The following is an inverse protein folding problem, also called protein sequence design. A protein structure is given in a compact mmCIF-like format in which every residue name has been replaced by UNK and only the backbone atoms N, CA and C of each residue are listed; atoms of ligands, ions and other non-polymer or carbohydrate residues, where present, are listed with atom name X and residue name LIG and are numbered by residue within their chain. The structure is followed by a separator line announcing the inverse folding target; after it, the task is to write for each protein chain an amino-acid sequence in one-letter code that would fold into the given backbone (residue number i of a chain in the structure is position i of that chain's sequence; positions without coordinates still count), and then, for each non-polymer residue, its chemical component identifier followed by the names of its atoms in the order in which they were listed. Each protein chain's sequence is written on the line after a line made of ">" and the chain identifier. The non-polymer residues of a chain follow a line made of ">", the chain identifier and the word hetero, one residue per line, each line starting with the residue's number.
data_IF_800643550502
#
_entry.id   IF_800643550502
#
_cell.length_a   1.000
_cell.length_b   1.000
_cell.length_c   1.000
_cell.angle_alpha   90.00
_cell.angle_beta   90.00
_cell.angle_gamma   90.00
#
_symmetry.space_group_name_H-M   'P 1'
#
loop_
_entity.id
_entity.type
_entity.pdbx_description
1 polymer ?
#
# COMPACT_ATOMS: atom_id res chain seq x y z
N UNK A 1 35.47 8.91 -14.49
CA UNK A 1 34.51 8.28 -14.65
C UNK A 1 33.51 7.49 -13.16
N UNK A 2 34.40 6.46 -13.24
CA UNK A 2 34.39 5.50 -11.82
C UNK A 2 33.99 6.12 -10.47
N UNK A 3 34.71 7.40 -10.15
CA UNK A 3 34.89 7.88 -9.16
C UNK A 3 33.68 9.07 -8.45
N UNK A 4 33.06 9.76 -9.92
CA UNK A 4 31.94 10.62 -10.24
C UNK A 4 30.63 9.13 -10.03
N UNK A 5 30.78 8.39 -11.04
CA UNK A 5 29.72 7.13 -10.67
C UNK A 5 29.27 7.13 -8.72
N UNK A 6 30.51 6.84 -8.37
CA UNK A 6 30.35 6.60 -6.65
C UNK A 6 29.92 7.47 -5.68
N UNK A 7 29.98 8.80 -6.27
CA UNK A 7 29.78 10.25 -5.64
C UNK A 7 28.12 10.23 -5.93
N UNK A 8 27.66 9.68 -7.42
CA UNK A 8 26.32 10.07 -7.56
C UNK A 8 25.06 8.68 -6.79
N UNK A 9 26.15 7.67 -6.36
CA UNK A 9 25.60 6.57 -6.01
C UNK A 9 25.36 6.56 -4.14
N UNK A 10 26.44 7.38 -3.74
CA UNK A 10 26.64 7.69 -2.38
C UNK A 10 25.45 8.62 -2.10
N UNK A 11 25.25 9.86 -2.84
CA UNK A 11 24.31 10.60 -2.88
C UNK A 11 22.54 10.26 -2.77
N UNK A 12 23.10 9.05 -3.98
CA UNK A 12 20.92 8.29 -4.17
C UNK A 12 21.22 7.64 -2.97
N UNK A 13 22.44 6.72 -2.21
CA UNK A 13 21.63 5.83 -1.14
C UNK A 13 21.58 7.19 0.10
N UNK A 14 22.55 7.93 0.04
CA UNK A 14 21.80 9.20 1.38
C UNK A 14 20.61 9.98 1.19
N UNK A 15 20.03 9.62 0.23
CA UNK A 15 18.10 10.57 -0.01
C UNK A 15 17.73 9.45 0.28
N UNK A 16 17.86 8.15 0.08
CA UNK A 16 16.91 7.32 0.27
C UNK A 16 17.26 6.81 1.96
N UNK A 17 17.93 6.91 2.27
CA UNK A 17 17.98 6.98 3.58
C UNK A 17 17.48 7.93 4.61
N UNK A 18 17.58 9.30 3.90
CA UNK A 18 16.82 10.83 4.50
C UNK A 18 15.09 10.94 4.30
N UNK A 19 15.19 10.09 3.05
CA UNK A 19 13.26 9.47 3.36
C UNK A 19 13.14 8.67 4.35
N UNK A 20 13.92 7.62 5.26
CA UNK A 20 13.81 6.67 6.12
C UNK A 20 13.68 7.07 7.56
N UNK A 21 14.17 8.73 7.49
CA UNK A 21 13.75 9.58 8.75
C UNK A 21 12.26 10.37 8.81
N UNK A 22 11.54 10.21 7.50
CA UNK A 22 9.89 10.78 7.62
C UNK A 22 9.52 9.25 8.28
N UNK A 23 9.72 8.17 7.99
CA UNK A 23 8.75 7.11 8.84
C UNK A 23 9.31 6.77 10.52
N UNK A 24 9.57 8.05 10.69
CA UNK A 24 8.85 7.94 12.56
C UNK A 24 7.79 8.66 12.76
N UNK A 25 6.81 7.72 12.98
CA UNK A 25 5.59 8.08 13.54
C UNK A 25 5.64 8.33 14.69
N UNK A 26 5.48 10.01 14.58
CA UNK A 26 5.51 11.01 15.51
C UNK A 26 3.84 10.24 16.52
N UNK A 27 4.33 10.26 18.25
CA UNK A 27 3.45 9.85 19.03
C UNK A 27 2.26 10.61 19.18
N UNK A 28 1.20 9.97 18.43
CA UNK A 28 -0.25 11.07 18.82
C UNK A 28 -0.31 11.68 20.09
N UNK A 29 -0.27 12.78 20.40
CA UNK A 29 -0.53 13.49 21.58
C UNK A 29 -2.48 13.75 21.59
N UNK A 30 -3.29 12.51 22.21
CA UNK A 30 -4.74 12.04 22.59
C UNK A 30 -5.29 14.09 22.50
N UNK A 31 -5.47 14.26 21.40
CA UNK A 31 -6.71 15.48 21.63
C UNK A 31 -8.33 14.76 21.98
N UNK A 32 -8.68 14.49 23.27
CA UNK A 32 -9.90 13.85 23.22
C UNK A 32 -11.26 14.50 22.74
N UNK A 33 -11.77 14.29 21.72
CA UNK A 33 -12.64 14.87 20.96
C UNK A 33 -13.12 13.33 20.14
N UNK A 34 -14.90 13.10 20.45
CA UNK A 34 -15.87 12.04 20.57
C UNK A 34 -15.23 10.78 19.87
N UNK A 35 -15.18 10.16 20.73
CA UNK A 35 -14.32 8.61 20.97
C UNK A 35 -14.36 7.77 19.82
N UNK A 36 -16.43 7.58 19.33
CA UNK A 36 -16.41 6.46 18.73
C UNK A 36 -17.16 5.80 17.43
N UNK A 37 -16.72 7.13 16.91
CA UNK A 37 -17.21 6.93 15.40
C UNK A 37 -15.63 7.85 14.09
N UNK A 38 -14.87 8.11 14.75
CA UNK A 38 -13.52 8.32 14.51
C UNK A 38 -12.28 7.22 14.68
N UNK A 39 -12.90 6.31 15.12
CA UNK A 39 -11.80 5.44 14.68
C UNK A 39 -11.37 4.47 13.89
N UNK A 40 -12.04 4.47 12.41
CA UNK A 40 -12.15 3.71 11.11
C UNK A 40 -12.18 4.40 10.14
N UNK A 41 -12.14 6.02 10.52
CA UNK A 41 -12.10 6.51 8.80
C UNK A 41 -13.43 6.89 8.47
N UNK A 42 -14.53 7.04 9.85
CA UNK A 42 -16.01 6.62 9.44
C UNK A 42 -16.95 5.45 9.02
N UNK A 43 -16.17 4.20 8.82
CA UNK A 43 -16.82 3.23 8.03
C UNK A 43 -16.62 2.11 9.59
N UNK A 44 -18.39 1.91 9.85
CA UNK A 44 -18.99 0.66 10.78
C UNK A 44 -19.11 -0.67 9.75
N UNK A 45 -18.51 -1.62 10.78
CA UNK A 45 -18.75 -2.56 10.10
C UNK A 45 -20.45 -3.34 9.88
N UNK A 46 -21.14 -3.64 8.63
CA UNK A 46 -22.25 -3.86 8.16
C UNK A 46 -22.44 -5.06 7.62
N UNK A 47 -22.72 -6.21 8.02
CA UNK A 47 -22.83 -7.55 7.73
C UNK A 47 -24.14 -7.82 6.40
N UNK A 48 -25.28 -6.75 6.60
CA UNK A 48 -25.71 -6.45 5.23
C UNK A 48 -25.86 -6.10 4.42
N UNK A 49 -24.42 -5.34 4.25
CA UNK A 49 -23.71 -5.02 2.85
C UNK A 49 -22.97 -5.45 2.47
N UNK A 50 -22.36 -5.67 1.25
CA UNK A 50 -21.52 -6.45 0.45
C UNK A 50 -19.91 -5.62 1.05
N UNK A 51 -19.14 -6.67 1.48
CA UNK A 51 -17.53 -6.47 2.05
C UNK A 51 -17.86 -5.86 3.46
N UNK A 52 -18.91 -6.19 3.98
CA UNK A 52 -19.12 -5.73 5.72
C UNK A 52 -19.37 -3.95 5.32
N UNK A 53 -19.64 -3.86 4.21
CA UNK A 53 -19.92 -1.91 4.12
C UNK A 53 -18.42 -1.14 3.44
N UNK A 54 -17.22 -1.71 3.05
CA UNK A 54 -16.27 -1.34 2.74
C UNK A 54 -16.62 -0.60 1.64
N UNK A 55 -16.02 0.29 0.70
CA UNK A 55 -15.77 1.39 -0.58
C UNK A 55 -15.28 -0.03 -1.21
N UNK A 56 -16.20 -0.04 -2.52
CA UNK A 56 -16.34 -0.89 -3.55
C UNK A 56 -16.02 -0.39 -5.13
N UNK A 57 -16.94 -0.86 -5.54
CA UNK A 57 -17.73 -0.49 -7.25
C UNK A 57 -18.17 0.79 -7.12
N UNK A 58 -18.05 1.58 -7.74
CA UNK A 58 -18.59 2.76 -8.06
C UNK A 58 -19.74 2.85 -8.90
N UNK A 59 -20.31 1.75 -9.33
CA UNK A 59 -21.06 1.18 -10.47
C UNK A 59 -22.25 0.68 -9.72
N UNK A 60 -23.34 1.37 -9.85
CA UNK A 60 -24.53 1.01 -9.43
C UNK A 60 -24.98 -0.07 -10.71
N UNK A 61 -26.01 -1.19 -10.22
CA UNK A 61 -26.88 -1.71 -11.66
C UNK A 61 -28.09 -1.33 -11.56
N UNK A 62 -28.75 -1.84 -12.69
CA UNK A 62 -30.08 -1.02 -13.11
C UNK A 62 -31.25 -0.94 -11.49
N UNK A 63 -30.73 -1.53 -10.52
CA UNK A 63 -31.94 -1.80 -9.33
C UNK A 63 -31.31 -0.48 -8.33
N UNK A 64 -30.22 -0.26 -8.97
CA UNK A 64 -29.81 0.84 -7.74
C UNK A 64 -28.66 0.63 -6.34
N UNK A 65 -27.77 -0.95 -6.69
CA UNK A 65 -27.30 -1.54 -6.19
C UNK A 65 -26.02 -1.33 -6.42
N UNK A 66 -25.33 -1.23 -5.63
CA UNK A 66 -23.39 -1.35 -6.14
C UNK A 66 -23.12 -2.82 -6.65
N UNK A 67 -22.90 -2.80 -7.87
CA UNK A 67 -22.98 -3.39 -9.20
C UNK A 67 -21.03 -4.46 -8.15
N UNK A 68 -21.45 -5.39 -7.46
CA UNK A 68 -20.28 -6.30 -6.98
C UNK A 68 -19.86 -7.69 -7.68
N UNK A 69 -18.51 -7.50 -7.87
CA UNK A 69 -18.06 -8.56 -8.93
C UNK A 69 -17.00 -9.66 -7.77
N UNK A 70 -17.76 -10.64 -7.45
CA UNK A 70 -17.23 -12.31 -6.77
C UNK A 70 -18.55 -13.23 -7.20
N UNK A 71 -17.91 -13.83 -8.68
CA UNK A 71 -18.79 -15.23 -8.91
C UNK A 71 -18.30 -16.45 -8.16
N UNK A 72 -17.24 -16.36 -7.50
CA UNK A 72 -16.25 -17.30 -6.35
C UNK A 72 -17.06 -17.52 -5.15
N UNK A 73 -17.75 -16.49 -4.46
CA UNK A 73 -18.63 -16.55 -2.90
C UNK A 73 -17.61 -16.45 -2.04
N UNK A 74 -16.34 -15.61 -2.46
CA UNK A 74 -15.61 -15.46 -0.98
C UNK A 74 -15.79 -14.80 -0.41
N UNK A 75 -16.87 -13.88 -0.62
CA UNK A 75 -17.21 -12.81 0.33
C UNK A 75 -18.35 -12.93 1.31
N UNK A 76 -18.96 -14.12 0.37
CA UNK A 76 -20.09 -14.65 0.91
C UNK A 76 -19.69 -15.96 2.60
N UNK A 77 -21.11 -15.24 3.54
CA UNK A 77 -20.08 -15.83 4.72
C UNK A 77 -19.28 -15.78 5.58
N UNK A 78 -18.20 -14.65 5.15
CA UNK A 78 -17.41 -14.73 6.02
C UNK A 78 -17.21 -13.98 7.20
N UNK A 79 -16.22 -14.01 7.96
CA UNK A 79 -16.05 -13.20 9.12
C UNK A 79 -15.72 -11.92 8.87
N UNK A 80 -15.98 -10.77 9.98
CA UNK A 80 -15.61 -9.24 9.37
C UNK A 80 -13.79 -9.71 9.37
N UNK A 81 -13.09 -10.41 10.25
CA UNK A 81 -11.74 -10.62 10.25
C UNK A 81 -11.29 -10.86 8.74
N UNK A 82 -12.07 -11.98 8.29
CA UNK A 82 -11.29 -12.23 7.21
C UNK A 82 -11.78 -11.49 5.88
N UNK A 83 -12.62 -10.95 5.82
CA UNK A 83 -12.97 -9.41 5.20
C UNK A 83 -12.01 -8.79 5.00
N UNK A 84 -11.74 -7.84 6.33
CA UNK A 84 -10.18 -6.93 6.36
C UNK A 84 -9.43 -7.89 5.80
N UNK A 85 -8.95 -8.90 6.02
CA UNK A 85 -7.55 -9.49 5.80
C UNK A 85 -7.95 -9.77 3.81
N UNK A 86 -9.20 -9.84 3.32
CA UNK A 86 -8.95 -9.87 1.88
C UNK A 86 -8.85 -7.91 1.35
N UNK A 87 -9.84 -7.21 2.20
CA UNK A 87 -9.43 -6.13 1.59
C UNK A 87 -8.22 -5.43 1.79
N UNK A 88 -7.43 -5.69 3.02
CA UNK A 88 -5.95 -5.54 2.92
C UNK A 88 -4.92 -6.04 1.99
N UNK A 89 -5.07 -7.33 1.61
CA UNK A 89 -4.35 -7.91 0.82
C UNK A 89 -5.10 -6.82 -0.60
N UNK A 90 -6.28 -7.17 -1.03
CA UNK A 90 -6.60 -6.30 -2.60
C UNK A 90 -5.61 -4.75 -2.50
N UNK A 91 -5.56 -4.27 -1.80
CA UNK A 91 -4.90 -2.57 -1.76
C UNK A 91 -3.54 -2.87 -1.60
N UNK A 92 -3.03 -3.94 -0.77
CA UNK A 92 -1.91 -4.03 -1.60
C UNK A 92 -0.92 -4.44 -2.80
N UNK A 93 -1.82 -5.43 -2.95
CA UNK A 93 -1.50 -6.19 -4.32
C UNK A 93 -1.66 -4.63 -5.52
N UNK A 94 -3.18 -4.03 -5.56
CA UNK A 94 -3.42 -2.54 -6.05
C UNK A 94 -2.17 -1.88 -6.23
N UNK A 95 -1.31 -1.10 -4.68
CA UNK A 95 -0.16 -0.38 -5.07
C UNK A 95 0.77 -1.04 -5.03
N UNK A 96 0.97 -2.18 -5.39
CA UNK A 96 2.26 -2.25 -6.21
C UNK A 96 2.14 -2.95 -7.69
N UNK A 97 1.20 -3.25 -8.34
CA UNK A 97 0.86 -3.31 -9.34
C UNK A 97 0.95 -1.78 -10.34
N UNK A 98 0.13 -0.71 -9.16
CA UNK A 98 0.24 0.86 -9.96
C UNK A 98 1.49 1.13 -9.56
N UNK A 99 2.93 1.09 -9.10
CA UNK A 99 3.99 1.35 -8.99
C UNK A 99 4.87 0.98 -10.03
N UNK A 100 4.63 -0.46 -10.15
CA UNK A 100 5.18 -1.80 -11.07
C UNK A 100 4.68 -1.18 -12.73
N UNK A 101 3.17 -0.91 -12.92
CA UNK A 101 3.35 -0.61 -14.09
C UNK A 101 3.65 0.91 -14.69
N UNK A 102 3.96 1.92 -13.45
CA UNK A 102 4.78 3.40 -14.11
C UNK A 102 5.72 2.98 -14.34
N UNK A 103 6.79 1.73 -13.34
CA UNK A 103 7.92 1.37 -13.17
C UNK A 103 8.31 0.94 -14.66
N UNK A 104 7.52 0.37 -15.17
CA UNK A 104 7.44 -0.96 -16.70
C UNK A 104 7.58 0.16 -17.68
N UNK A 105 6.23 1.55 -17.83
CA UNK A 105 6.13 1.95 -18.74
C UNK A 105 7.53 2.82 -18.77
N UNK A 106 8.10 3.78 -17.73
CA UNK A 106 9.02 4.70 -18.30
C UNK A 106 9.94 3.95 -18.12
N UNK A 107 10.78 2.63 -17.86
CA UNK A 107 11.95 2.05 -18.24
C UNK A 107 11.93 1.27 -19.90
N UNK A 108 10.38 1.38 -20.16
CA UNK A 108 10.83 0.77 -21.26
C UNK A 108 11.40 2.45 -22.70
N UNK A 109 10.61 3.22 -22.18
CA UNK A 109 11.47 4.72 -22.65
C UNK A 109 12.75 5.19 -22.06
N UNK A 110 13.18 5.80 -21.09
CA UNK A 110 14.16 5.56 -20.39
C UNK A 110 14.33 5.09 -19.25
N UNK A 111 15.94 4.69 -18.92
CA UNK A 111 16.74 4.21 -17.64
C UNK A 111 17.53 5.26 -17.44
N UNK A 112 16.80 6.02 -16.35
CA UNK A 112 17.88 7.19 -15.57
C UNK A 112 18.96 6.46 -14.80
N UNK A 113 18.38 5.70 -14.45
CA UNK A 113 19.06 5.10 -12.72
C UNK A 113 20.09 4.28 -12.95
N UNK A 114 20.81 3.76 -11.61
CA UNK A 114 22.16 2.84 -12.04
C UNK A 114 23.31 2.92 -13.42
N UNK A 115 23.34 3.73 -14.13
CA UNK A 115 24.43 4.44 -15.11
C UNK A 115 23.86 3.19 -16.27
N UNK A 116 22.90 3.33 -16.48
CA UNK A 116 22.14 2.43 -17.62
C UNK A 116 21.16 4.04 -18.89
N UNK A 117 22.31 4.77 -18.29
CA UNK A 117 21.83 5.87 -19.35
C UNK A 117 21.86 6.08 -20.74
N UNK A 118 21.14 6.12 -21.58
CA UNK A 118 21.40 6.29 -23.09
C UNK A 118 21.24 4.60 -23.39
N UNK A 119 20.98 3.50 -22.46
CA UNK A 119 21.33 2.30 -23.16
C UNK A 119 19.51 1.80 -23.46
N UNK A 120 19.68 1.63 -24.86
CA UNK A 120 18.56 0.33 -25.53
C UNK A 120 18.16 -0.95 -24.54
N UNK A 121 17.77 -0.69 -23.38
CA UNK A 121 17.50 -2.17 -22.66
C UNK A 121 15.75 -1.98 -22.62
N UNK A 122 15.22 -3.50 -23.11
CA UNK A 122 13.55 -3.58 -22.79
C UNK A 122 13.77 -3.67 -21.77
N UNK A 123 12.25 -3.31 -20.76
CA UNK A 123 12.28 -2.99 -19.30
C UNK A 123 12.07 -4.47 -18.89
N UNK A 124 11.59 -5.64 -19.25
CA UNK A 124 11.75 -6.98 -18.85
C UNK A 124 13.28 -7.45 -18.17
N UNK A 125 14.20 -7.20 -19.43
CA UNK A 125 15.55 -7.20 -18.94
C UNK A 125 16.47 -5.88 -17.98
N UNK A 126 15.91 -4.47 -17.60
CA UNK A 126 16.29 -4.19 -17.39
C UNK A 126 17.10 -4.46 -15.67
N UNK A 127 16.21 -4.85 -15.21
CA UNK A 127 16.53 -5.49 -13.98
C UNK A 127 17.56 -6.73 -13.87
N UNK A 128 17.74 -7.40 -14.66
CA UNK A 128 18.96 -8.43 -14.74
C UNK A 128 20.37 -7.87 -15.38
N UNK A 129 20.37 -5.95 -15.51
CA UNK A 129 21.12 -5.31 -16.56
C UNK A 129 22.00 -4.21 -15.14
N UNK A 130 20.43 -3.95 -14.17
CA UNK A 130 20.74 -3.57 -12.86
C UNK A 130 21.91 -4.21 -11.91
N UNK A 131 21.68 -5.53 -11.63
CA UNK A 131 22.26 -6.46 -11.01
C UNK A 131 23.64 -6.48 -12.03
N UNK A 132 24.14 -6.36 -12.84
CA UNK A 132 25.86 -6.62 -13.63
C UNK A 132 25.90 -5.45 -12.89
N UNK A 133 25.67 -4.37 -13.01
CA UNK A 133 26.50 -2.77 -12.71
C UNK A 133 26.36 -2.89 -10.60
N UNK A 134 25.18 -3.17 -10.31
CA UNK A 134 25.04 -2.95 -8.80
C UNK A 134 24.35 -4.67 -8.32
N UNK A 135 25.64 -5.81 -7.77
CA UNK A 135 25.36 -6.78 -7.59
C UNK A 135 24.40 -6.97 -6.56
N UNK A 136 24.52 -5.93 -5.42
CA UNK A 136 23.64 -6.02 -3.78
C UNK A 136 22.94 -5.30 -4.23
N UNK A 137 22.60 -4.76 -5.21
CA UNK A 137 20.57 -4.47 -5.23
C UNK A 137 19.33 -4.96 -4.54
N UNK A 138 19.28 -6.31 -5.24
CA UNK A 138 18.56 -6.78 -4.45
C UNK A 138 18.32 -7.28 -3.19
N UNK A 139 19.30 -7.42 -2.76
CA UNK A 139 19.56 -7.90 -1.24
C UNK A 139 19.20 -6.56 -0.52
N UNK A 140 19.64 -5.26 -1.16
CA UNK A 140 19.26 -4.04 -0.29
C UNK A 140 17.72 -3.84 -0.64
N UNK A 141 17.31 -4.32 -1.68
CA UNK A 141 15.80 -3.91 -2.08
C UNK A 141 14.91 -4.67 -0.58
N UNK A 142 15.44 -5.92 -1.02
CA UNK A 142 14.76 -6.89 -0.37
C UNK A 142 14.71 -6.99 1.52
N UNK A 143 15.32 -6.48 2.17
CA UNK A 143 16.02 -5.53 3.46
C UNK A 143 14.77 -4.28 3.43
N UNK A 144 14.76 -3.73 2.49
CA UNK A 144 14.44 -2.14 2.33
C UNK A 144 12.54 -2.64 2.61
N UNK A 145 12.39 -3.57 1.64
CA UNK A 145 10.95 -3.66 1.53
C UNK A 145 10.46 -4.68 2.94
N UNK A 146 11.62 -5.50 3.26
CA UNK A 146 11.14 -6.35 5.17
C UNK A 146 11.31 -5.56 5.94
N UNK A 147 12.03 -4.47 5.95
CA UNK A 147 11.70 -3.25 7.09
C UNK A 147 10.27 -2.52 6.79
N UNK A 148 10.08 -2.41 5.61
CA UNK A 148 8.60 -2.04 5.34
C UNK A 148 7.56 -2.65 5.95
N UNK A 149 7.48 -3.79 5.73
CA UNK A 149 6.52 -4.84 5.38
C UNK A 149 6.52 -5.17 6.88
N UNK A 150 7.58 -5.11 7.93
CA UNK A 150 7.76 -5.31 9.54
C UNK A 150 7.16 -3.93 10.16
N UNK A 151 7.20 -2.92 9.89
CA UNK A 151 6.31 -1.61 10.17
C UNK A 151 5.34 -1.21 9.88
N UNK A 152 4.66 -2.01 9.05
CA UNK A 152 2.86 -2.16 8.09
C UNK A 152 2.69 -3.60 9.38
N UNK A 153 2.87 -4.69 9.33
CA UNK A 153 2.84 -5.73 10.29
C UNK A 153 2.35 -5.07 11.75
N UNK A 154 3.71 -3.99 12.49
CA UNK A 154 3.73 -3.97 13.77
C UNK A 154 2.13 -3.13 13.97
N UNK A 155 1.82 -2.51 12.98
CA UNK A 155 0.52 -1.24 13.11
C UNK A 155 -0.49 -1.98 12.98
N UNK A 156 -0.71 -3.03 11.82
CA UNK A 156 -2.03 -3.61 11.54
C UNK A 156 -2.08 -4.68 12.20
N UNK A 157 -1.42 -6.04 12.56
CA UNK A 157 -1.46 -7.02 12.85
C UNK A 157 -1.45 -6.96 14.43
N UNK A 158 -2.17 -7.82 15.31
CA UNK A 158 -2.13 -8.74 16.61
C UNK A 158 -0.99 -9.03 16.65
N UNK A 159 -0.19 -8.90 17.81
CA UNK A 159 1.31 -9.48 17.93
C UNK A 159 1.01 -10.56 18.27
N UNK A 160 2.33 -11.54 18.06
CA UNK A 160 2.24 -13.26 18.27
C UNK A 160 1.62 -13.83 19.41
N UNK A 161 1.79 -13.02 20.35
CA UNK A 161 1.87 -12.93 22.24
C UNK A 161 0.55 -12.88 22.24
N UNK A 162 -0.37 -12.39 21.75
CA UNK A 162 -2.00 -11.91 21.90
C UNK A 162 -2.85 -12.13 21.30
N UNK A 163 -2.36 -13.10 19.85
CA UNK A 163 -3.11 -13.74 18.80
C UNK A 163 -3.75 -14.88 19.42
N UNK A 164 -5.01 -15.51 19.43
CA UNK A 164 -5.76 -16.51 20.04
C UNK A 164 -5.92 -16.86 18.41
N UNK A 165 -5.49 -18.16 17.98
CA UNK A 165 -6.00 -18.85 16.23
C UNK A 165 -5.07 -18.03 15.13
N UNK A 166 -5.70 -17.99 13.89
CA UNK A 166 -4.95 -17.02 12.94
C UNK A 166 -4.90 -15.66 12.66
N UNK A 167 -4.12 -15.74 11.81
CA UNK A 167 -3.71 -14.41 11.27
C UNK A 167 -4.89 -13.03 11.44
N UNK A 168 -5.00 -12.13 12.25
CA UNK A 168 -5.91 -11.00 12.73
C UNK A 168 -5.40 -10.06 12.63
N UNK A 169 -6.40 -9.08 12.00
CA UNK A 169 -5.65 -7.32 11.90
C UNK A 169 -6.35 -6.94 13.34
N UNK A 170 -5.38 -5.64 14.11
CA UNK A 170 -6.35 -5.12 15.37
C UNK A 170 -7.62 -4.78 14.26
N UNK A 171 -8.31 -4.78 15.86
CA UNK A 171 -10.18 -4.05 15.72
C UNK A 171 -10.14 -3.04 15.37
N UNK A 172 -8.96 -1.72 15.65
CA UNK A 172 -9.10 -0.82 15.33
C UNK A 172 -8.11 0.08 14.50
N UNK A 173 -7.72 -1.44 13.48
CA UNK A 173 -7.51 -1.66 12.10
C UNK A 173 -8.04 -0.86 11.70
N UNK A 174 -8.00 -0.32 10.06
CA UNK A 174 -8.77 0.03 9.01
C UNK A 174 -7.91 -0.55 7.90
N UNK A 175 -8.49 -1.56 7.25
CA UNK A 175 -7.68 -2.34 6.20
C UNK A 175 -7.12 -1.16 5.28
N UNK A 176 -6.02 -1.18 4.82
CA UNK A 176 -4.76 -0.55 4.24
C UNK A 176 -4.25 1.06 4.60
N UNK A 177 -4.90 1.31 5.86
CA UNK A 177 -4.48 2.40 6.49
C UNK A 177 -3.62 2.11 7.45
N UNK A 178 -2.12 2.72 6.89
CA UNK A 178 -1.03 2.37 7.83
C UNK A 178 -0.17 3.56 8.54
N UNK A 179 -1.46 4.68 8.06
CA UNK A 179 -0.97 6.26 8.46
C UNK A 179 0.08 7.35 7.80
N UNK A 180 0.24 6.41 6.48
CA UNK A 180 1.20 7.27 5.64
C UNK A 180 0.59 8.09 4.85
N UNK A 181 1.07 9.97 5.28
CA UNK A 181 -0.11 10.67 4.71
C UNK A 181 1.00 12.23 5.15
N UNK A 182 2.00 11.97 4.30
CA UNK A 182 3.53 12.61 4.98
C UNK A 182 2.78 14.36 3.90
N UNK A 183 2.00 14.36 3.32
CA UNK A 183 1.44 15.63 2.52
C UNK A 183 -0.20 16.37 3.22
N UNK A 184 -0.57 15.36 4.20
CA UNK A 184 -1.58 15.61 4.73
C UNK A 184 -3.04 15.95 4.14
N UNK A 185 -2.85 14.74 2.79
CA UNK A 185 -4.35 15.37 2.01
C UNK A 185 -5.12 14.27 1.98
N UNK A 186 -5.23 13.60 2.80
CA UNK A 186 -6.08 12.65 3.74
C UNK A 186 -7.61 13.48 4.40
N UNK A 187 -8.64 13.65 3.65
CA UNK A 187 -9.76 14.22 3.99
C UNK A 187 -10.31 13.58 5.77
N UNK A 188 -10.39 14.81 6.28
CA UNK A 188 -11.20 14.56 8.08
C UNK A 188 -12.65 14.05 7.93
N UNK A 189 -13.54 14.22 6.57
CA UNK A 189 -14.77 13.95 6.28
C UNK A 189 -14.90 12.27 5.59
N UNK A 190 -15.21 11.66 6.50
CA UNK A 190 -15.27 10.15 6.21
C UNK A 190 -16.43 9.62 4.82
N UNK A 191 -17.20 10.71 4.42
CA UNK A 191 -17.67 10.66 3.12
C UNK A 191 -16.37 10.68 1.52
N UNK A 192 -15.85 11.58 1.93
CA UNK A 192 -14.76 12.05 1.07
C UNK A 192 -13.77 10.94 1.43
N UNK A 193 -13.00 11.20 2.36
CA UNK A 193 -12.24 9.69 2.44
C UNK A 193 -12.80 8.45 1.76
N UNK A 194 -14.05 7.68 1.98
CA UNK A 194 -14.51 6.63 1.38
C UNK A 194 -14.32 6.86 -0.54
N UNK A 195 -14.40 8.10 -0.78
CA UNK A 195 -14.60 7.99 -2.59
C UNK A 195 -13.19 8.31 -2.90
N UNK A 196 -12.54 9.28 -1.93
CA UNK A 196 -10.93 9.09 -2.58
C UNK A 196 -10.08 7.41 -2.53
N UNK A 197 -10.87 6.82 -1.43
CA UNK A 197 -10.51 5.28 -1.21
C UNK A 197 -10.82 4.13 -2.48
N UNK A 198 -12.38 4.59 -3.02
CA UNK A 198 -13.03 3.63 -4.15
C UNK A 198 -12.01 4.25 -5.27
N UNK A 199 -10.78 5.65 -4.71
CA UNK A 199 -10.68 5.97 -6.61
C UNK A 199 -9.41 5.39 -6.38
N UNK A 200 -8.48 5.37 -5.09
CA UNK A 200 -7.13 3.96 -5.19
C UNK A 200 -7.92 2.94 -5.42
N UNK A 201 -8.56 2.14 -4.75
CA UNK A 201 -9.23 0.67 -5.66
C UNK A 201 -9.58 0.57 -7.27
N UNK A 202 -9.65 1.29 -7.70
CA UNK A 202 -10.12 1.79 -9.03
C UNK A 202 -8.93 1.81 -9.59
N UNK A 203 -8.10 2.54 -9.47
CA UNK A 203 -7.20 2.66 -9.91
C UNK A 203 -6.25 1.28 -9.87
N UNK A 204 -6.07 0.84 -8.92
CA UNK A 204 -5.36 -0.64 -8.54
C UNK A 204 -5.87 -2.29 -9.41
N UNK A 205 -7.12 -2.17 -9.50
CA UNK A 205 -8.13 -3.07 -10.62
C UNK A 205 -8.01 -2.64 -11.45
N UNK A 206 -7.48 -1.36 -11.96
CA UNK A 206 -7.23 -1.15 -13.93
C UNK A 206 -5.58 -1.73 -14.43
#
# INVERSE_FOLDING_TARGET
>A
NTFQNMTKLTLLIASLISLSSAFVVAPRRAARASVQQAELNGWVPDESKFAWGLPGSPFEDAEGEQSNFDPAGFAEGCSLDQMKLYREAEIQHGRVAMLASVGFLVGEFYHPLFGLEGQEILAIDSLGEVRKVFPEFFEILTLAIGVAELGRALVGWVPPNKATGDERLNADYYPGDIGFDPLGLKPDDAEEFATLHTKELQNGRL
#
